data_IF_307265283744
#
_entry.id   IF_307265283744
#
_cell.length_a   1.000
_cell.length_b   1.000
_cell.length_c   1.000
_cell.angle_alpha   90.00
_cell.angle_beta   90.00
_cell.angle_gamma   90.00
#
_symmetry.space_group_name_H-M   'P 1'
#
loop_
_entity.id
_entity.type
_entity.pdbx_description
1 polymer ?
#
# COMPACT_ATOMS: atom_id res chain seq x y z
N UNK A 1 39.32 -64.65 30.51
CA UNK A 1 38.76 -64.10 29.69
C UNK A 1 37.56 -63.28 30.36
N UNK A 2 37.56 -61.99 30.85
CA UNK A 2 36.08 -61.77 30.86
C UNK A 2 36.86 -60.35 31.95
N UNK A 3 37.09 -59.31 31.69
CA UNK A 3 37.25 -57.97 32.03
C UNK A 3 37.24 -56.64 31.19
N UNK A 4 35.85 -56.12 30.99
CA UNK A 4 35.95 -54.63 30.98
C UNK A 4 35.89 -53.69 29.82
N UNK A 5 34.52 -53.49 28.95
CA UNK A 5 34.36 -52.51 27.73
C UNK A 5 34.82 -51.10 28.61
N UNK A 6 35.94 -50.51 28.82
CA UNK A 6 35.73 -49.05 28.90
C UNK A 6 37.07 -48.41 28.12
N UNK A 7 36.93 -48.25 26.85
CA UNK A 7 37.53 -47.13 25.99
C UNK A 7 36.45 -45.96 25.37
N UNK A 8 35.98 -45.12 25.96
CA UNK A 8 36.07 -43.51 25.52
C UNK A 8 35.56 -43.62 24.51
N UNK A 9 34.14 -43.50 24.76
CA UNK A 9 33.39 -42.35 23.81
C UNK A 9 33.76 -41.36 23.29
N UNK A 10 34.33 -40.90 21.88
CA UNK A 10 34.33 -39.59 21.80
C UNK A 10 33.16 -38.86 20.98
N UNK A 11 32.56 -38.20 22.33
CA UNK A 11 31.79 -37.44 21.75
C UNK A 11 31.78 -36.35 21.03
N UNK A 12 31.95 -36.27 19.36
CA UNK A 12 32.24 -35.00 18.75
C UNK A 12 31.25 -33.98 18.93
N UNK A 13 30.92 -33.46 19.53
CA UNK A 13 29.93 -31.85 20.03
C UNK A 13 30.40 -31.31 18.98
N UNK A 14 29.35 -31.69 17.69
CA UNK A 14 29.35 -30.58 16.76
C UNK A 14 29.17 -29.03 17.31
N UNK A 15 29.93 -27.98 17.47
CA UNK A 15 29.83 -27.07 17.94
C UNK A 15 28.97 -26.49 15.80
N UNK A 16 27.97 -26.52 15.88
CA UNK A 16 27.37 -25.84 14.53
C UNK A 16 27.41 -24.20 15.18
N UNK A 17 28.51 -23.33 14.47
CA UNK A 17 28.07 -21.99 14.45
C UNK A 17 26.55 -21.39 14.22
N UNK A 18 25.84 -21.21 15.52
CA UNK A 18 24.41 -20.45 15.27
C UNK A 18 24.98 -18.98 15.14
N UNK A 19 24.74 -18.98 13.27
CA UNK A 19 24.91 -17.30 12.77
C UNK A 19 23.85 -16.94 13.77
N UNK A 20 24.24 -15.86 14.80
CA UNK A 20 23.85 -14.94 15.41
C UNK A 20 22.37 -14.19 14.33
N UNK A 21 21.15 -13.80 14.89
CA UNK A 21 19.90 -13.06 14.40
C UNK A 21 20.48 -12.09 13.61
N UNK A 22 21.97 -11.54 14.27
CA UNK A 22 21.95 -10.05 13.68
C UNK A 22 22.39 -9.84 11.86
N UNK A 23 22.43 -11.15 11.41
CA UNK A 23 22.82 -11.09 10.09
C UNK A 23 21.66 -11.37 9.33
N UNK A 24 20.62 -11.72 10.01
CA UNK A 24 19.51 -11.43 8.94
C UNK A 24 18.30 -10.34 9.41
N UNK A 25 18.93 -9.88 10.63
CA UNK A 25 18.09 -8.50 10.91
C UNK A 25 19.48 -7.16 9.86
N UNK A 26 20.47 -7.28 9.17
CA UNK A 26 20.80 -6.22 8.36
C UNK A 26 20.55 -6.57 6.96
N UNK A 27 19.78 -7.61 6.91
CA UNK A 27 18.95 -7.75 5.50
C UNK A 27 17.75 -7.33 5.44
N UNK A 28 17.03 -7.48 6.20
CA UNK A 28 15.60 -6.86 6.82
C UNK A 28 15.50 -5.37 6.72
N UNK A 29 16.66 -4.71 7.19
CA UNK A 29 16.64 -3.41 7.23
C UNK A 29 16.97 -2.46 5.97
N UNK A 30 17.41 -3.20 4.86
CA UNK A 30 17.60 -2.56 3.50
C UNK A 30 16.58 -2.04 2.65
N UNK A 31 15.27 -2.03 3.20
CA UNK A 31 14.07 -2.02 2.33
C UNK A 31 13.60 -0.38 3.59
N UNK A 32 13.24 0.51 2.53
CA UNK A 32 12.78 2.22 3.57
C UNK A 32 11.91 1.92 4.45
N UNK A 33 10.89 1.07 4.23
CA UNK A 33 9.73 0.58 5.46
C UNK A 33 9.97 0.00 6.58
N UNK A 34 9.55 0.18 7.82
CA UNK A 34 9.50 -0.22 9.16
C UNK A 34 9.32 -1.60 8.83
N UNK A 35 9.84 -2.78 8.85
CA UNK A 35 9.95 -4.06 8.50
C UNK A 35 8.85 -4.37 9.26
N UNK A 36 9.36 -4.45 10.63
CA UNK A 36 8.65 -5.12 11.82
C UNK A 36 7.34 -4.48 11.99
N UNK A 37 6.40 -2.95 11.79
CA UNK A 37 5.41 -2.50 11.60
C UNK A 37 4.56 -3.32 10.54
N UNK A 38 4.82 -3.57 9.62
CA UNK A 38 4.09 -4.00 8.48
C UNK A 38 3.42 -5.68 8.64
N UNK A 39 4.84 -6.30 9.33
CA UNK A 39 4.51 -7.64 9.65
C UNK A 39 3.89 -7.75 11.01
N UNK A 40 3.93 -7.23 12.03
CA UNK A 40 2.85 -6.92 13.01
C UNK A 40 1.39 -6.90 12.84
N UNK A 41 1.31 -5.57 11.40
CA UNK A 41 0.15 -4.94 11.46
C UNK A 41 -0.60 -6.47 10.84
N UNK A 42 0.00 -7.18 9.73
CA UNK A 42 -0.59 -8.42 8.99
C UNK A 42 -0.70 -9.48 10.29
N UNK A 43 -0.05 -9.80 11.06
CA UNK A 43 -0.58 -10.47 11.77
C UNK A 43 -1.96 -10.19 13.05
N UNK A 44 -1.82 -9.22 13.17
CA UNK A 44 -3.26 -8.76 13.79
C UNK A 44 -4.44 -8.53 13.08
N UNK A 45 -4.11 -8.48 11.63
CA UNK A 45 -5.24 -8.59 10.47
C UNK A 45 -5.88 -9.80 10.48
N UNK A 46 -4.61 -11.26 10.27
CA UNK A 46 -4.99 -12.55 10.39
C UNK A 46 -5.71 -12.58 11.22
N UNK A 47 -4.99 -12.94 12.05
CA UNK A 47 -5.45 -13.75 13.69
C UNK A 47 -6.54 -12.83 14.28
N UNK A 48 -6.52 -11.46 14.55
CA UNK A 48 -7.36 -11.06 15.38
C UNK A 48 -8.84 -10.39 14.53
N UNK A 49 -8.94 -9.99 13.16
CA UNK A 49 -9.49 -9.39 12.64
C UNK A 49 -10.61 -10.51 11.75
N UNK A 50 -11.90 -9.71 12.17
CA UNK A 50 -12.75 -10.70 11.09
C UNK A 50 -12.41 -11.09 9.76
N UNK A 51 -13.20 -12.54 9.35
CA UNK A 51 -12.92 -12.93 7.96
C UNK A 51 -13.66 -13.04 7.58
N UNK A 52 -13.58 -12.13 6.24
CA UNK A 52 -14.70 -12.09 4.87
C UNK A 52 -14.73 -13.08 4.23
N UNK A 53 -15.53 -13.83 3.52
CA UNK A 53 -15.75 -14.97 2.65
C UNK A 53 -15.56 -14.09 0.98
N UNK A 54 -14.60 -14.80 0.37
CA UNK A 54 -14.17 -14.72 -1.25
C UNK A 54 -15.44 -14.80 -1.90
N UNK A 55 -16.07 -14.93 -2.52
CA UNK A 55 -16.30 -15.73 -4.19
C UNK A 55 -14.96 -15.80 -4.82
N UNK A 56 -14.80 -16.99 -4.94
CA UNK A 56 -14.24 -17.66 -5.98
C UNK A 56 -14.65 -18.61 -7.37
N UNK A 57 -13.56 -18.82 -8.47
CA UNK A 57 -14.59 -19.26 -9.02
C UNK A 57 -12.93 -20.53 -9.42
N UNK A 58 -13.18 -21.24 -9.71
CA UNK A 58 -12.59 -23.00 -10.03
C UNK A 58 -12.47 -22.76 -11.83
N UNK A 59 -11.23 -22.89 -12.35
CA UNK A 59 -10.92 -23.06 -13.48
C UNK A 59 -10.89 -24.53 -14.38
N UNK A 60 -12.01 -25.02 -15.49
CA UNK A 60 -12.11 -26.14 -16.11
C UNK A 60 -11.81 -25.78 -17.52
N UNK A 61 -10.99 -25.13 -18.09
CA UNK A 61 -10.43 -25.16 -18.93
C UNK A 61 -10.08 -23.50 -19.87
N UNK A 62 -10.15 -22.33 -19.36
CA UNK A 62 -10.24 -20.60 -19.78
C UNK A 62 -9.02 -20.24 -19.77
N UNK A 63 -8.03 -19.43 -20.48
CA UNK A 63 -6.89 -18.71 -20.60
C UNK A 63 -7.08 -17.69 -19.22
N UNK A 64 -6.07 -17.15 -19.04
CA UNK A 64 -5.87 -16.29 -17.53
C UNK A 64 -6.78 -15.01 -17.95
N UNK A 65 -6.39 -14.40 -19.59
CA UNK A 65 -7.23 -13.25 -19.86
C UNK A 65 -8.89 -13.14 -20.20
N UNK A 66 -9.11 -14.57 -20.89
CA UNK A 66 -10.51 -14.42 -20.85
C UNK A 66 -11.37 -14.90 -18.98
N UNK A 67 -10.38 -15.52 -18.19
CA UNK A 67 -10.94 -15.15 -16.75
C UNK A 67 -10.86 -13.80 -16.05
N UNK A 68 -10.44 -13.62 -16.39
CA UNK A 68 -10.20 -11.68 -16.19
C UNK A 68 -11.64 -10.97 -16.44
N UNK A 69 -11.56 -10.94 -18.24
CA UNK A 69 -13.34 -10.40 -18.76
C UNK A 69 -14.21 -11.15 -18.29
N UNK A 70 -13.98 -12.21 -17.94
CA UNK A 70 -15.48 -12.61 -17.31
C UNK A 70 -15.51 -12.75 -15.44
N UNK A 71 -14.42 -12.39 -15.06
CA UNK A 71 -14.87 -11.92 -13.52
C UNK A 71 -14.69 -10.41 -13.36
N UNK A 72 -14.21 -9.27 -14.39
CA UNK A 72 -13.99 -7.97 -14.13
C UNK A 72 -15.50 -7.51 -13.75
N UNK A 73 -16.32 -7.91 -14.42
CA UNK A 73 -17.61 -7.38 -14.74
C UNK A 73 -18.78 -7.89 -13.74
N UNK A 74 -18.62 -8.61 -12.70
CA UNK A 74 -18.74 -9.07 -11.39
C UNK A 74 -18.00 -8.11 -10.37
N UNK A 75 -18.29 -6.53 -9.95
CA UNK A 75 -17.26 -6.14 -8.33
C UNK A 75 -18.40 -6.75 -6.96
N UNK A 76 -19.02 -8.10 -6.99
CA UNK A 76 -19.50 -8.42 -6.23
C UNK A 76 -17.96 -9.16 -5.92
N UNK A 77 -17.35 -9.98 -6.81
CA UNK A 77 -16.78 -11.22 -6.26
C UNK A 77 -15.56 -10.12 -6.17
N UNK A 78 -15.13 -8.97 -6.02
CA UNK A 78 -13.91 -8.24 -5.33
C UNK A 78 -13.05 -8.02 -4.46
N UNK A 79 -12.18 -8.54 -3.86
CA UNK A 79 -11.15 -8.37 -2.49
C UNK A 79 -10.77 -6.90 -2.79
N UNK A 80 -11.58 -6.28 -2.29
CA UNK A 80 -11.25 -4.97 -2.18
C UNK A 80 -10.25 -4.59 -0.51
N UNK A 81 -9.57 -3.82 -0.91
CA UNK A 81 -8.25 -3.82 0.05
C UNK A 81 -8.52 -2.84 1.31
N UNK A 82 -8.47 -3.57 2.86
CA UNK A 82 -8.86 -3.41 3.64
C UNK A 82 -7.32 -4.00 4.79
N UNK A 83 -7.27 -3.01 5.43
CA UNK A 83 -6.62 -3.15 6.87
C UNK A 83 -7.43 -3.46 7.95
N UNK A 84 -7.82 -3.73 7.92
CA UNK A 84 -9.35 -3.94 9.20
C UNK A 84 -9.84 -5.45 9.08
N UNK A 85 -10.07 -6.02 7.83
CA UNK A 85 -10.36 -7.58 7.34
C UNK A 85 -9.32 -8.65 7.15
N UNK A 86 -9.51 -9.86 7.12
CA UNK A 86 -8.93 -10.52 6.01
C UNK A 86 -9.75 -11.61 5.43
N UNK A 87 -9.41 -11.98 4.39
CA UNK A 87 -10.17 -12.95 3.85
C UNK A 87 -10.16 -14.07 3.89
N UNK A 88 -11.15 -15.23 3.58
CA UNK A 88 -11.33 -16.37 3.92
C UNK A 88 -11.45 -17.31 2.61
N UNK A 89 -10.50 -17.40 2.35
CA UNK A 89 -10.98 -18.33 0.69
C UNK A 89 -10.48 -19.90 0.66
N UNK A 90 -12.45 -20.00 0.38
CA UNK A 90 -12.37 -21.76 0.30
C UNK A 90 -11.60 -22.19 -0.77
N UNK A 91 -10.94 -23.39 -0.29
CA UNK A 91 -10.34 -24.47 -1.59
C UNK A 91 -9.23 -25.02 -0.60
N UNK A 92 -9.85 -26.25 -1.56
CA UNK A 92 -8.13 -27.41 -1.35
C UNK A 92 -7.49 -27.91 -2.50
N UNK A 93 -7.51 -26.66 -3.35
CA UNK A 93 -7.46 -26.67 -4.93
C UNK A 93 -7.38 -25.19 -5.66
N UNK A 94 -7.01 -24.90 -6.83
CA UNK A 94 -6.55 -23.48 -7.51
C UNK A 94 -8.01 -22.80 -7.54
N UNK A 95 -8.18 -21.31 -6.81
CA UNK A 95 -9.12 -20.76 -6.94
C UNK A 95 -8.72 -19.44 -7.92
N UNK A 96 -9.86 -18.59 -8.11
CA UNK A 96 -9.35 -17.57 -9.26
C UNK A 96 -10.15 -16.47 -8.41
N UNK A 97 -9.90 -15.09 -8.74
CA UNK A 97 -10.68 -14.45 -8.02
C UNK A 97 -10.33 -13.08 -8.68
N UNK A 98 -10.90 -11.35 -8.37
CA UNK A 98 -10.05 -10.70 -8.44
C UNK A 98 -9.81 -9.27 -7.38
N UNK A 99 -8.82 -8.79 -7.35
CA UNK A 99 -8.31 -8.02 -6.80
C UNK A 99 -8.36 -6.45 -7.52
N UNK A 100 -9.12 -5.78 -6.36
CA UNK A 100 -9.15 -4.17 -7.23
C UNK A 100 -8.30 -3.47 -6.00
N UNK A 101 -7.20 -3.19 -6.77
CA UNK A 101 -5.73 -1.73 -6.02
C UNK A 101 -6.54 0.00 -6.43
N UNK A 102 -7.59 0.28 -5.77
CA UNK A 102 -8.21 1.41 -5.42
C UNK A 102 -7.21 2.77 -5.93
N UNK A 103 -5.84 2.40 -5.44
CA UNK A 103 -4.75 3.60 -5.46
C UNK A 103 -3.70 3.60 -6.25
N UNK A 104 -3.12 4.01 -6.55
CA UNK A 104 -1.50 3.67 -6.93
C UNK A 104 -0.85 4.00 -5.64
N UNK A 105 0.51 3.25 -5.50
CA UNK A 105 1.07 2.42 -3.96
C UNK A 105 2.41 2.43 -4.30
N UNK A 106 3.41 2.60 -3.50
CA UNK A 106 4.71 2.26 -3.59
C UNK A 106 4.81 0.55 -3.63
N UNK A 107 3.70 0.13 -2.59
CA UNK A 107 3.76 -1.16 -2.17
C UNK A 107 2.76 -1.16 -1.26
N UNK A 108 2.49 -2.55 -2.10
CA UNK A 108 1.19 -3.36 -1.34
C UNK A 108 1.59 -4.45 -0.91
N UNK A 109 1.46 -5.12 0.73
CA UNK A 109 1.46 -6.35 1.14
C UNK A 109 1.13 -7.25 1.20
N UNK A 110 0.85 -8.35 1.12
CA UNK A 110 0.12 -10.17 0.50
C UNK A 110 0.71 -10.69 1.33
N UNK A 111 -0.14 -11.49 2.37
CA UNK A 111 0.39 -12.38 3.33
C UNK A 111 -0.67 -13.82 3.60
N UNK A 112 -0.47 -14.90 3.65
CA UNK A 112 -1.27 -15.97 3.27
C UNK A 112 -0.65 -16.70 4.31
N UNK A 113 -1.13 -18.11 4.03
CA UNK A 113 -0.69 -19.43 4.95
C UNK A 113 0.47 -19.99 4.35
N UNK A 114 1.81 -20.66 4.91
CA UNK A 114 2.43 -21.32 4.51
C UNK A 114 2.61 -22.21 3.45
N UNK A 115 1.53 -22.61 3.34
CA UNK A 115 1.29 -23.94 2.27
C UNK A 115 0.67 -23.43 0.81
N UNK A 116 0.89 -21.98 0.64
CA UNK A 116 -0.25 -21.84 -0.68
C UNK A 116 0.72 -20.91 -1.70
N UNK A 117 0.14 -20.73 -2.84
CA UNK A 117 1.08 -19.77 -3.47
C UNK A 117 0.39 -19.48 -4.16
N UNK A 118 0.82 -17.82 -4.42
CA UNK A 118 0.05 -16.59 -5.05
C UNK A 118 0.91 -15.96 -6.11
N UNK A 119 -0.34 -15.63 -7.04
CA UNK A 119 -0.09 -15.41 -8.87
C UNK A 119 -1.24 -14.12 -8.63
N UNK A 120 -0.37 -12.63 -8.82
CA UNK A 120 -1.65 -11.79 -9.69
C UNK A 120 -1.31 -11.63 -11.38
N UNK A 121 -2.30 -11.82 -12.32
CA UNK A 121 -2.47 -11.34 -13.88
C UNK A 121 -2.74 -9.74 -14.02
N UNK A 122 -2.15 -9.22 -14.67
CA UNK A 122 -3.14 -8.31 -15.65
C UNK A 122 -3.81 -8.30 -16.15
N UNK A 123 -4.44 -7.40 -16.93
CA UNK A 123 -5.77 -7.56 -18.13
C UNK A 123 -5.32 -8.54 -19.47
N UNK A 124 -4.16 -8.28 -19.78
CA UNK A 124 -3.16 -8.80 -21.05
C UNK A 124 -3.39 -10.52 -20.30
N UNK A 125 -3.80 -11.04 -19.37
CA UNK A 125 -3.06 -12.29 -18.74
C UNK A 125 -1.83 -12.49 -18.04
N UNK A 126 -1.05 -11.49 -18.12
CA UNK A 126 0.37 -11.33 -17.72
C UNK A 126 0.46 -11.71 -16.10
N UNK A 127 1.64 -12.19 -16.30
CA UNK A 127 1.74 -12.82 -14.53
C UNK A 127 2.70 -11.03 -13.69
N UNK A 128 2.12 -10.72 -12.73
CA UNK A 128 2.79 -9.54 -11.79
C UNK A 128 3.26 -10.55 -11.31
N UNK A 129 5.13 -10.66 -11.13
CA UNK A 129 5.70 -11.25 -10.06
C UNK A 129 6.37 -10.34 -8.92
N UNK A 130 5.93 -10.37 -6.96
CA UNK A 130 6.52 -9.75 -6.56
C UNK A 130 7.76 -8.90 -6.79
N UNK A 131 8.02 -7.85 -6.36
CA UNK A 131 9.26 -6.80 -6.36
C UNK A 131 10.34 -7.15 -5.92
N UNK A 132 9.78 -7.82 -4.38
CA UNK A 132 11.31 -8.15 -3.45
C UNK A 132 10.16 -10.06 -2.79
N UNK A 133 11.29 -11.17 -2.95
CA UNK A 133 11.13 -12.32 -2.76
C UNK A 133 11.60 -12.56 -1.37
N UNK A 134 11.59 -11.68 -0.75
CA UNK A 134 12.08 -11.63 0.72
C UNK A 134 11.43 -11.96 1.63
N UNK A 135 11.22 -13.46 1.18
CA UNK A 135 10.37 -14.22 2.74
C UNK A 135 10.45 -13.77 4.04
N UNK A 136 9.97 -13.05 4.55
CA UNK A 136 9.90 -12.84 6.01
C UNK A 136 9.60 -14.64 6.83
N UNK A 137 10.28 -15.44 7.23
CA UNK A 137 10.37 -16.59 7.47
C UNK A 137 10.57 -16.24 9.14
N UNK A 138 9.98 -14.74 9.28
CA UNK A 138 10.06 -14.84 11.04
C UNK A 138 8.50 -15.05 11.56
N UNK A 139 8.86 -16.66 12.06
CA UNK A 139 8.24 -16.93 13.31
C UNK A 139 8.09 -15.79 14.33
N UNK A 140 6.46 -14.45 13.98
CA UNK A 140 6.20 -13.38 14.66
C UNK A 140 5.83 -14.36 15.83
N UNK A 141 6.40 -14.08 17.10
CA UNK A 141 5.86 -14.37 18.54
C UNK A 141 4.44 -14.44 18.09
N UNK A 142 3.34 -15.02 18.60
CA UNK A 142 2.10 -14.98 18.36
C UNK A 142 1.44 -15.40 17.30
N UNK A 143 1.94 -15.50 16.09
CA UNK A 143 0.92 -15.84 14.21
C UNK A 143 1.57 -17.00 14.36
N UNK A 144 0.74 -17.86 14.49
CA UNK A 144 0.77 -19.15 14.36
C UNK A 144 0.70 -19.46 12.44
N UNK A 145 0.26 -18.59 11.73
CA UNK A 145 -0.11 -19.43 10.25
C UNK A 145 0.81 -18.19 9.26
N UNK A 146 1.33 -17.61 9.64
CA UNK A 146 1.82 -16.82 8.73
C UNK A 146 3.60 -17.12 8.31
N UNK A 147 3.77 -17.77 6.99
CA UNK A 147 5.06 -17.39 6.40
C UNK A 147 5.51 -16.70 4.76
N UNK A 148 4.69 -16.17 4.24
CA UNK A 148 5.35 -15.37 3.37
C UNK A 148 4.46 -14.33 2.99
N UNK A 149 5.07 -13.34 2.94
CA UNK A 149 4.63 -11.60 2.84
C UNK A 149 5.73 -11.71 1.46
N UNK A 150 4.22 -11.22 0.54
CA UNK A 150 4.76 -10.36 -1.03
C UNK A 150 4.65 -9.16 -0.92
N UNK A 151 5.68 -8.38 -1.65
CA UNK A 151 5.48 -6.91 -1.84
C UNK A 151 5.36 -6.99 -3.36
N UNK A 152 4.84 -5.73 -3.29
CA UNK A 152 3.93 -5.64 -5.01
C UNK A 152 4.15 -4.18 -5.61
N UNK A 153 4.77 -3.36 -6.35
CA UNK A 153 4.56 -1.49 -6.12
C UNK A 153 4.20 -1.47 -7.85
N UNK A 154 3.83 -0.29 -7.36
CA UNK A 154 3.14 0.50 -8.65
C UNK A 154 1.80 -0.36 -9.53
N UNK A 155 1.02 -1.09 -7.99
CA UNK A 155 -0.35 -1.71 -8.50
C UNK A 155 -1.61 -0.66 -8.73
N UNK A 156 -2.32 -1.11 -10.07
CA UNK A 156 -3.38 0.04 -9.86
C UNK A 156 -4.20 -0.69 -10.70
N UNK A 157 -5.83 -0.46 -10.28
CA UNK A 157 -7.05 -1.18 -10.77
C UNK A 157 -6.99 -2.58 -10.31
N UNK A 158 -7.73 -3.35 -11.67
CA UNK A 158 -8.19 -4.50 -10.96
C UNK A 158 -6.98 -5.53 -11.57
N UNK A 159 -7.16 -6.68 -10.74
CA UNK A 159 -5.83 -7.88 -11.30
C UNK A 159 -6.63 -9.25 -11.11
N UNK A 160 -6.43 -10.31 -11.65
CA UNK A 160 -6.84 -11.89 -12.01
C UNK A 160 -5.90 -12.37 -10.72
N UNK A 161 -6.37 -12.56 -9.86
CA UNK A 161 -5.30 -13.26 -8.20
C UNK A 161 -5.58 -14.58 -8.60
N UNK A 162 -4.58 -15.54 -8.68
CA UNK A 162 -4.70 -17.14 -8.83
C UNK A 162 -4.10 -17.45 -7.13
N UNK A 163 -5.06 -18.28 -6.59
CA UNK A 163 -4.10 -18.92 -5.37
C UNK A 163 -4.47 -20.51 -5.58
N UNK A 164 -3.17 -21.08 -5.11
CA UNK A 164 -2.58 -22.65 -4.89
C UNK A 164 -3.04 -23.32 -3.53
N UNK A 165 -4.02 -23.91 -3.08
CA UNK A 165 -4.01 -24.40 -1.35
C UNK A 165 -3.61 -26.09 -1.83
N UNK A 166 -2.48 -26.43 -1.00
CA UNK A 166 -2.03 -28.04 -1.15
C UNK A 166 -2.81 -28.80 0.06
N UNK A 167 -3.10 -27.80 1.70
CA UNK A 167 -2.75 -28.23 2.55
C UNK A 167 -4.21 -28.24 3.51
N UNK A 168 -4.89 -27.02 3.04
CA UNK A 168 -6.08 -26.21 4.23
C UNK A 168 -7.08 -26.52 3.32
N UNK A 169 -8.52 -26.70 3.57
CA UNK A 169 -9.95 -26.48 2.88
C UNK A 169 -10.10 -24.95 3.10
N UNK A 170 -9.30 -23.74 3.67
CA UNK A 170 -9.61 -22.35 3.17
C UNK A 170 -8.21 -21.47 3.80
N UNK A 171 -7.97 -20.65 3.06
CA UNK A 171 -7.00 -19.61 3.16
C UNK A 171 -7.55 -18.35 3.69
N UNK A 172 -6.27 -18.14 4.78
CA UNK A 172 -6.72 -16.68 4.96
C UNK A 172 -5.73 -15.68 4.29
N UNK A 173 -6.25 -14.52 3.98
CA UNK A 173 -5.94 -13.73 3.21
C UNK A 173 -5.33 -12.54 4.16
N UNK A 174 -4.44 -11.55 3.60
CA UNK A 174 -4.47 -10.28 4.42
C UNK A 174 -3.67 -9.52 3.05
N UNK A 175 -4.10 -7.90 2.69
CA UNK A 175 -3.42 -7.40 1.79
C UNK A 175 -3.62 -5.95 2.48
N UNK A 176 -2.24 -5.48 2.77
CA UNK A 176 -2.09 -4.25 3.29
C UNK A 176 -1.56 -3.34 2.38
N UNK A 177 -1.78 -1.94 2.39
CA UNK A 177 -1.45 -0.87 1.83
C UNK A 177 -1.18 0.26 3.58
N UNK A 178 0.26 0.46 3.63
CA UNK A 178 0.67 1.07 4.53
C UNK A 178 0.93 2.55 4.26
N UNK A 179 0.49 3.02 2.72
CA UNK A 179 0.82 4.43 1.81
C UNK A 179 -0.37 4.91 2.36
N UNK A 180 -0.13 6.05 2.67
CA UNK A 180 -0.98 7.10 3.37
C UNK A 180 -0.55 8.30 2.39
N UNK A 181 -1.84 9.09 1.94
CA UNK A 181 -1.73 9.83 1.58
C UNK A 181 -1.30 11.94 1.99
N UNK A 182 -0.51 12.67 1.44
CA UNK A 182 -0.42 13.58 1.80
C UNK A 182 -1.47 14.50 2.37
N UNK A 183 -1.40 15.36 3.76
CA UNK A 183 -2.94 16.22 3.71
C UNK A 183 -2.73 17.09 3.39
N UNK A 184 -3.34 18.00 2.38
CA UNK A 184 -2.90 19.09 1.64
C UNK A 184 -3.95 20.34 2.43
N UNK A 185 -3.07 21.27 2.70
CA UNK A 185 -3.32 22.77 3.21
C UNK A 185 -2.62 24.01 3.52
N UNK A 186 -2.72 24.97 3.13
CA UNK A 186 -2.28 26.65 2.71
C UNK A 186 -3.42 27.87 3.86
N UNK A 187 -2.44 28.44 3.96
CA UNK A 187 -2.69 29.49 4.24
C UNK A 187 -2.46 30.84 3.38
N UNK A 188 -2.82 32.04 3.37
CA UNK A 188 -3.02 33.21 2.41
C UNK A 188 -2.84 34.46 3.45
N UNK A 189 -1.40 35.45 2.98
CA UNK A 189 -1.50 36.50 3.59
C UNK A 189 -2.72 37.55 3.96
N UNK A 190 -3.83 37.63 2.85
CA UNK A 190 -5.23 38.30 3.53
C UNK A 190 -6.43 37.58 2.61
N UNK A 191 -7.37 37.28 3.35
CA UNK A 191 -8.58 37.02 2.70
C UNK A 191 -9.27 37.96 1.72
N UNK A 192 -9.26 39.39 1.98
CA UNK A 192 -9.89 40.61 1.19
C UNK A 192 -8.67 41.42 0.99
N UNK A 193 -8.18 42.00 -0.42
CA UNK A 193 -7.30 42.76 -1.13
C UNK A 193 -8.12 43.54 -2.57
N UNK A 194 -7.15 44.33 -2.69
CA UNK A 194 -7.21 45.36 -3.62
C UNK A 194 -7.49 44.53 -5.21
N UNK A 195 -8.07 44.87 -6.38
CA UNK A 195 -7.02 44.37 -7.67
C UNK A 195 -5.77 44.91 -8.18
N UNK A 196 -4.74 43.72 -8.39
CA UNK A 196 -3.47 43.86 -8.89
C UNK A 196 -2.65 43.50 -7.61
N UNK A 197 -3.31 43.62 -6.06
CA UNK A 197 -2.64 43.36 -4.69
C UNK A 197 -1.87 42.25 -4.71
N UNK A 198 -0.77 42.09 -4.30
CA UNK A 198 -0.10 40.79 -4.58
C UNK A 198 -0.09 39.73 -3.07
N UNK A 199 -0.83 38.62 -3.18
CA UNK A 199 -1.08 37.87 -1.76
C UNK A 199 -0.19 36.69 -2.05
N UNK A 200 0.09 36.10 -0.82
CA UNK A 200 1.11 35.56 -0.82
C UNK A 200 0.47 34.10 -0.17
N UNK A 201 0.52 32.65 -0.74
CA UNK A 201 -0.37 31.49 -0.94
C UNK A 201 0.77 30.63 -0.01
N UNK A 202 1.01 30.14 0.69
CA UNK A 202 2.15 29.12 1.76
C UNK A 202 1.24 27.92 2.12
N UNK A 203 2.07 26.56 1.64
CA UNK A 203 1.65 25.50 2.32
C UNK A 203 2.05 25.18 3.13
N UNK A 204 1.12 24.58 3.79
CA UNK A 204 0.84 24.16 5.61
C UNK A 204 0.44 22.82 5.28
N UNK A 205 1.17 21.60 4.16
CA UNK A 205 0.68 20.51 4.48
C UNK A 205 1.22 19.59 4.63
N UNK A 206 0.87 18.39 5.11
CA UNK A 206 1.94 17.32 6.07
C UNK A 206 1.80 16.35 5.15
N UNK A 207 3.23 15.46 4.94
CA UNK A 207 3.32 14.25 4.31
C UNK A 207 2.83 13.18 4.77
N UNK A 208 2.26 12.75 4.06
CA UNK A 208 1.70 11.36 4.10
C UNK A 208 2.95 10.31 4.87
N UNK A 209 2.99 9.12 4.10
CA UNK A 209 4.36 7.96 4.04
C UNK A 209 5.37 8.27 3.19
N UNK A 210 5.30 9.34 2.74
CA UNK A 210 6.33 9.77 1.89
C UNK A 210 5.90 11.00 1.48
N UNK A 211 7.67 12.24 1.39
CA UNK A 211 7.55 13.43 1.37
C UNK A 211 6.61 13.85 0.12
N UNK A 212 6.41 15.17 0.43
CA UNK A 212 5.74 16.30 -0.75
C UNK A 212 6.90 16.07 -1.71
N UNK A 213 5.84 16.02 -2.97
CA UNK A 213 7.00 16.42 -4.44
C UNK A 213 6.63 17.34 -5.18
N UNK A 214 5.12 17.20 -5.16
CA UNK A 214 4.95 18.52 -6.20
C UNK A 214 3.24 18.88 -5.44
N UNK A 215 3.78 20.13 -5.93
CA UNK A 215 2.03 21.40 -5.05
C UNK A 215 1.57 21.77 -6.68
N UNK A 216 0.77 21.93 -6.86
CA UNK A 216 -0.48 22.60 -7.79
C UNK A 216 -1.20 23.16 -6.90
N UNK A 217 -1.03 24.36 -7.40
CA UNK A 217 -1.99 25.85 -6.94
C UNK A 217 -3.14 26.43 -8.07
N UNK A 218 -4.19 26.46 -8.00
CA UNK A 218 -5.44 26.66 -8.69
C UNK A 218 -5.78 28.20 -7.88
N UNK A 219 -5.93 29.34 -8.30
CA UNK A 219 -6.63 30.01 -7.69
C UNK A 219 -8.01 30.79 -7.99
N UNK A 220 -8.46 29.90 -8.29
CA UNK A 220 -9.74 29.97 -9.04
C UNK A 220 -10.10 31.00 -9.87
N UNK A 221 -9.20 31.29 -10.48
CA UNK A 221 -9.91 32.77 -11.63
C UNK A 221 -8.91 32.41 -12.85
N UNK A 222 -9.13 30.83 -13.40
CA UNK A 222 -8.66 30.23 -14.24
C UNK A 222 -6.63 30.52 -14.29
N UNK A 223 -6.44 30.79 -13.50
CA UNK A 223 -4.37 30.86 -13.42
C UNK A 223 -4.22 29.89 -12.45
N UNK A 224 -3.05 29.15 -12.28
CA UNK A 224 -2.85 27.93 -11.98
C UNK A 224 -0.91 27.88 -11.61
N UNK A 225 -0.62 27.51 -10.33
CA UNK A 225 0.97 27.16 -10.57
C UNK A 225 1.56 26.06 -10.01
N UNK A 226 2.83 25.72 -10.33
CA UNK A 226 3.04 24.15 -10.44
C UNK A 226 4.81 24.34 -9.72
N UNK A 227 4.46 25.70 -9.11
CA UNK A 227 6.48 25.65 -8.83
C UNK A 227 6.84 25.16 -7.22
N UNK A 228 6.03 25.50 -6.39
CA UNK A 228 6.95 25.40 -4.77
C UNK A 228 6.02 25.37 -3.96
N UNK A 229 5.86 25.12 -2.74
CA UNK A 229 5.03 25.37 -1.34
C UNK A 229 4.81 26.80 -1.03
N UNK A 230 5.50 27.46 -1.66
CA UNK A 230 5.02 29.23 -1.98
C UNK A 230 4.89 29.56 -3.14
N UNK A 231 4.14 30.75 -3.17
CA UNK A 231 3.49 31.41 -4.47
C UNK A 231 3.16 32.74 -3.89
N UNK A 232 2.93 33.50 -5.25
CA UNK A 232 2.74 34.89 -4.94
C UNK A 232 1.60 34.82 -6.47
N UNK A 233 0.46 35.63 -6.09
CA UNK A 233 -0.71 35.83 -6.92
C UNK A 233 -1.36 36.97 -6.83
N UNK A 234 -1.85 37.72 -7.53
CA UNK A 234 -2.54 38.91 -7.91
C UNK A 234 -3.59 38.50 -9.07
N UNK A 235 -4.75 39.03 -8.59
CA UNK A 235 -6.14 38.94 -9.26
C UNK A 235 -6.44 39.85 -10.20
N UNK A 236 -6.36 39.88 -10.96
CA UNK A 236 -7.07 40.82 -12.46
C UNK A 236 -8.20 41.71 -12.48
N UNK A 237 -9.34 41.18 -11.76
CA UNK A 237 -10.46 41.61 -11.59
C UNK A 237 -11.24 41.54 -10.43
N UNK A 238 -11.57 42.67 -9.52
CA UNK A 238 -12.84 42.23 -8.87
C UNK A 238 -14.12 40.93 -8.64
N UNK A 239 -13.98 40.15 -7.48
CA UNK A 239 -14.35 38.99 -7.54
C UNK A 239 -14.44 38.58 -6.12
N UNK A 240 -14.89 37.16 -5.83
CA UNK A 240 -14.90 36.18 -4.89
C UNK A 240 -14.05 35.16 -5.52
N UNK A 241 -12.87 34.61 -4.71
CA UNK A 241 -12.36 33.14 -5.69
C UNK A 241 -12.26 32.15 -4.58
N UNK A 242 -12.48 31.06 -5.26
CA UNK A 242 -11.98 29.78 -4.67
C UNK A 242 -10.71 29.26 -4.64
N UNK A 243 -9.75 29.45 -4.14
CA UNK A 243 -8.49 29.08 -4.03
C UNK A 243 -8.43 27.29 -3.75
N UNK A 244 -7.28 26.62 -4.71
CA UNK A 244 -7.33 25.14 -3.74
C UNK A 244 -5.94 24.77 -4.19
N UNK A 245 -5.37 23.77 -3.61
CA UNK A 245 -3.68 23.61 -3.27
C UNK A 245 -4.02 21.91 -3.80
N UNK A 246 -3.45 21.67 -4.32
CA UNK A 246 -3.06 19.85 -4.40
C UNK A 246 -2.05 19.38 -4.35
N UNK A 247 -1.52 18.78 -3.01
CA UNK A 247 -0.11 18.22 -2.84
C UNK A 247 -0.22 16.66 -3.69
N UNK A 248 1.38 16.33 -3.99
CA UNK A 248 1.65 14.67 -4.19
C UNK A 248 2.78 14.73 -3.83
N UNK A 249 2.85 13.68 -3.41
CA UNK A 249 4.07 12.52 -2.92
C UNK A 249 4.33 11.56 -4.76
N UNK A 250 4.04 11.80 -5.18
CA UNK A 250 4.50 10.84 -6.51
C UNK A 250 3.69 9.72 -6.52
N UNK A 251 2.96 9.04 -5.69
CA UNK A 251 2.12 8.02 -5.39
C UNK A 251 0.53 8.71 -5.14
N UNK A 252 0.28 8.88 -4.46
CA UNK A 252 -0.76 9.55 -3.61
C UNK A 252 -1.14 11.20 -4.04
N UNK A 253 -2.14 11.75 -3.63
CA UNK A 253 -2.02 13.21 -3.58
C UNK A 253 -3.68 13.18 -2.91
N UNK A 254 -3.30 14.46 -2.40
CA UNK A 254 -4.34 15.21 -1.94
C UNK A 254 -4.42 16.54 -1.85
N UNK A 255 -6.32 17.45 -2.12
CA UNK A 255 -6.62 18.33 -2.52
C UNK A 255 -7.17 19.14 -1.62
N UNK A 256 -6.80 20.34 -1.64
CA UNK A 256 -7.61 21.24 -0.51
C UNK A 256 -8.68 22.29 -0.90
N UNK A 257 -9.70 22.60 -0.63
CA UNK A 257 -10.45 23.79 -1.49
C UNK A 257 -10.60 24.91 -0.37
N UNK A 258 -10.64 26.20 -0.37
CA UNK A 258 -10.98 27.13 0.39
C UNK A 258 -12.41 27.80 -0.36
N UNK A 259 -12.94 27.67 -0.28
CA UNK A 259 -14.41 28.34 -0.98
C UNK A 259 -14.53 29.51 -0.73
N UNK A 260 -15.06 30.07 -1.34
CA UNK A 260 -14.81 31.82 -1.73
C UNK A 260 -13.74 32.66 -0.37
N UNK A 261 -13.09 31.85 0.15
CA UNK A 261 -12.41 32.37 1.00
C UNK A 261 -11.30 33.76 0.62
N UNK A 262 -11.32 34.63 -0.75
CA UNK A 262 -10.59 35.56 -0.87
C UNK A 262 -11.53 36.48 -1.81
N UNK A 263 -11.81 37.52 -1.41
CA UNK A 263 -12.57 38.68 -1.58
C UNK A 263 -11.87 39.93 -2.01
N UNK A 264 -11.92 40.29 -3.92
CA UNK A 264 -11.23 41.51 -4.50
C UNK A 264 -11.84 42.62 -4.69
N UNK A 265 -11.73 42.86 -3.96
CA UNK A 265 -12.59 44.55 -4.10
C UNK A 265 -12.04 45.69 -5.14
N UNK A 266 -12.57 46.65 -5.97
CA UNK A 266 -12.39 47.33 -7.07
C UNK A 266 -11.95 48.42 -6.05
N UNK A 267 -10.77 49.22 -6.58
CA UNK A 267 -10.06 50.08 -5.83
C UNK A 267 -8.98 49.91 -5.66
N UNK A 268 -7.73 50.68 -5.20
CA UNK A 268 -6.54 51.24 -5.00
C UNK A 268 -6.36 50.70 -3.51
N UNK A 269 -5.40 50.28 -2.79
CA UNK A 269 -5.33 49.99 -1.25
C UNK A 269 -4.97 51.57 -1.21
N UNK A 270 -5.39 52.56 -0.27
CA UNK A 270 -5.13 53.94 -0.03
C UNK A 270 -4.07 54.17 0.74
#
# INVERSE_FOLDING_TARGET
>A
MLLELLKALSVIILLIPINSCNSLIEVYDRETTAPIEIDQSLCSILNEMESISVTSYKVDSLSTSELFDSLINDTSSFVSLSNINNWSIDGDSTSYFIIYFPQEADSYYVALDQSSEFEIYDYEGQSKGPNNLNISLINIAGCSDMRMRYVYSNLYGAYLAKIVNYSSSSVKLAILNDNTPPSADFTVSSSAAFVGDTLNFVSTSQSGAYEITAYNWNFGDNNSSNDSSFVYHSYADSGTYTPSLTVSDGYLHDTVYKPGSIVIASGDSE
#
